data_IF_477204455909
#
_entry.id   IF_477204455909
#
_cell.length_a   1.000
_cell.length_b   1.000
_cell.length_c   1.000
_cell.angle_alpha   90.00
_cell.angle_beta   90.00
_cell.angle_gamma   90.00
#
_symmetry.space_group_name_H-M   'P 1'
#
loop_
_entity.id
_entity.type
_entity.pdbx_description
1 polymer ?
2 non-polymer ?
#
# COMPACT_ATOMS: atom_id res chain seq x y z
N UNK A 1 13.31 -8.18 -5.30
CA UNK A 1 12.20 -8.95 -4.66
C UNK A 1 12.77 -9.95 -3.65
N UNK A 2 13.65 -9.48 -2.79
CA UNK A 2 14.28 -10.36 -1.75
C UNK A 2 13.28 -10.87 -0.73
N UNK A 3 13.52 -12.02 -0.19
CA UNK A 3 12.59 -12.57 0.84
C UNK A 3 12.61 -11.66 2.07
N UNK A 4 13.72 -11.02 2.31
CA UNK A 4 13.81 -10.10 3.48
C UNK A 4 13.49 -8.68 3.04
N UNK A 5 12.83 -7.92 3.86
CA UNK A 5 12.49 -6.52 3.48
C UNK A 5 13.19 -5.53 4.41
N UNK A 6 14.37 -5.08 4.06
CA UNK A 6 15.11 -4.10 4.88
C UNK A 6 14.55 -2.68 4.68
N UNK A 7 14.96 -1.75 5.50
CA UNK A 7 14.42 -0.37 5.36
C UNK A 7 14.86 0.23 4.01
N UNK A 8 13.91 0.72 3.24
CA UNK A 8 14.25 1.32 1.93
C UNK A 8 13.42 2.60 1.74
N UNK A 9 14.00 3.63 1.20
CA UNK A 9 13.25 4.91 1.01
C UNK A 9 13.31 5.33 -0.46
N UNK A 10 12.18 5.52 -1.08
CA UNK A 10 12.17 5.95 -2.50
C UNK A 10 11.05 6.98 -2.70
N UNK A 11 11.15 7.80 -3.69
CA UNK A 11 10.09 8.81 -3.92
C UNK A 11 10.06 9.22 -5.40
N UNK A 12 8.91 9.60 -5.88
CA UNK A 12 8.79 10.00 -7.31
C UNK A 12 7.60 10.92 -7.49
N UNK A 13 7.61 11.71 -8.52
CA UNK A 13 6.46 12.62 -8.76
C UNK A 13 5.56 12.02 -9.83
N UNK A 14 4.28 12.05 -9.60
CA UNK A 14 3.33 11.46 -10.59
C UNK A 14 2.27 12.50 -10.96
N UNK A 15 1.64 12.35 -12.09
CA UNK A 15 0.60 13.33 -12.47
C UNK A 15 -0.63 13.05 -11.61
N UNK A 16 -0.79 13.76 -10.52
CA UNK A 16 -1.95 13.49 -9.64
C UNK A 16 -1.99 14.52 -8.52
N UNK A 17 -3.10 14.66 -7.86
CA UNK A 17 -3.20 15.62 -6.74
C UNK A 17 -3.12 14.82 -5.44
N UNK A 18 -2.58 15.38 -4.40
CA UNK A 18 -2.48 14.61 -3.13
C UNK A 18 -3.86 14.08 -2.74
N UNK A 19 -4.87 14.88 -2.85
CA UNK A 19 -6.24 14.39 -2.52
C UNK A 19 -6.57 13.25 -3.48
N UNK A 20 -6.18 13.39 -4.71
CA UNK A 20 -6.45 12.32 -5.71
C UNK A 20 -5.67 11.06 -5.35
N UNK A 21 -4.44 11.23 -4.98
CA UNK A 21 -3.59 10.06 -4.63
C UNK A 21 -4.34 9.20 -3.62
N UNK A 22 -4.96 9.81 -2.66
CA UNK A 22 -5.70 9.03 -1.65
C UNK A 22 -7.08 8.67 -2.17
N UNK A 23 -7.64 9.46 -3.03
CA UNK A 23 -8.97 9.12 -3.57
C UNK A 23 -8.86 7.77 -4.27
N UNK A 24 -7.78 7.57 -4.97
CA UNK A 24 -7.58 6.28 -5.67
C UNK A 24 -7.44 5.17 -4.63
N UNK A 25 -6.68 5.41 -3.60
CA UNK A 25 -6.48 4.37 -2.55
C UNK A 25 -7.81 4.04 -1.89
N UNK A 26 -8.61 5.02 -1.61
CA UNK A 26 -9.91 4.74 -0.95
C UNK A 26 -11.00 4.53 -2.00
N UNK A 27 -10.68 4.68 -3.27
CA UNK A 27 -11.73 4.49 -4.32
C UNK A 27 -11.63 3.08 -4.93
N UNK A 28 -10.53 2.75 -5.58
CA UNK A 28 -10.42 1.40 -6.21
C UNK A 28 -8.95 0.98 -6.36
N UNK A 29 -8.23 0.83 -5.29
CA UNK A 29 -6.80 0.41 -5.33
C UNK A 29 -6.61 -0.98 -5.94
N UNK A 30 -7.59 -1.84 -5.83
CA UNK A 30 -7.43 -3.22 -6.38
C UNK A 30 -7.72 -3.23 -7.88
N UNK A 31 -8.64 -2.42 -8.32
CA UNK A 31 -8.99 -2.40 -9.76
C UNK A 31 -7.76 -2.17 -10.66
N UNK A 32 -6.78 -1.43 -10.20
CA UNK A 32 -5.58 -1.17 -11.05
C UNK A 32 -4.43 -2.12 -10.70
N UNK A 33 -4.50 -2.83 -9.62
CA UNK A 33 -3.35 -3.73 -9.27
C UNK A 33 -2.97 -4.58 -10.48
N UNK A 34 -3.94 -5.14 -11.16
CA UNK A 34 -3.73 -5.98 -12.36
C UNK A 34 -3.98 -5.22 -13.68
N UNK A 35 -2.94 -4.79 -14.34
CA UNK A 35 -3.07 -4.05 -15.63
C UNK A 35 -3.27 -4.99 -16.81
N UNK A 36 -2.30 -5.83 -17.07
CA UNK A 36 -2.42 -6.78 -18.21
C UNK A 36 -1.08 -7.51 -18.38
N UNK A 37 -0.03 -6.78 -18.61
CA UNK A 37 1.30 -7.42 -18.79
C UNK A 37 1.62 -8.27 -17.56
N UNK A 38 1.25 -7.81 -16.39
CA UNK A 38 1.53 -8.58 -15.16
C UNK A 38 0.21 -9.11 -14.58
N UNK A 39 0.17 -10.36 -14.21
CA UNK A 39 -1.08 -10.94 -13.65
C UNK A 39 -0.94 -11.12 -12.15
N UNK A 40 -2.04 -11.13 -11.43
CA UNK A 40 -1.98 -11.32 -9.96
C UNK A 40 -2.29 -12.78 -9.63
N UNK A 41 -1.59 -13.36 -8.70
CA UNK A 41 -1.86 -14.79 -8.35
C UNK A 41 -3.30 -14.93 -7.84
N UNK A 42 -3.77 -13.97 -7.10
CA UNK A 42 -5.16 -14.03 -6.58
C UNK A 42 -5.96 -12.88 -7.20
N UNK A 43 -7.20 -13.12 -7.54
CA UNK A 43 -8.02 -12.04 -8.16
C UNK A 43 -8.69 -11.21 -7.06
N UNK A 44 -8.47 -9.92 -7.09
CA UNK A 44 -9.13 -9.06 -6.06
C UNK A 44 -10.63 -9.12 -6.26
N UNK A 45 -11.40 -9.12 -5.21
CA UNK A 45 -12.88 -9.23 -5.36
C UNK A 45 -13.56 -7.96 -4.85
N UNK A 46 -13.19 -7.51 -3.68
CA UNK A 46 -13.84 -6.29 -3.13
C UNK A 46 -12.85 -5.53 -2.26
N UNK A 47 -13.21 -4.35 -1.81
CA UNK A 47 -12.27 -3.57 -0.95
C UNK A 47 -13.06 -2.62 -0.05
N UNK A 48 -12.77 -2.61 1.22
CA UNK A 48 -13.48 -1.68 2.14
C UNK A 48 -12.50 -0.58 2.55
N UNK A 49 -12.92 0.66 2.53
CA UNK A 49 -11.99 1.77 2.87
C UNK A 49 -12.69 2.85 3.71
N UNK A 50 -12.16 3.15 4.86
CA UNK A 50 -12.76 4.24 5.69
C UNK A 50 -11.64 5.18 6.16
N UNK A 51 -11.88 6.48 6.23
CA UNK A 51 -10.86 7.49 6.67
C UNK A 51 -10.78 7.66 8.19
N UNK A 52 -9.59 7.86 8.72
CA UNK A 52 -9.44 8.04 10.21
C UNK A 52 -7.99 7.77 10.65
N UNK A 53 -7.69 8.04 11.89
CA UNK A 53 -6.33 7.78 12.43
C UNK A 53 -6.29 6.32 12.90
N UNK A 54 -5.21 5.63 12.72
CA UNK A 54 -5.21 4.20 13.13
C UNK A 54 -6.24 3.52 12.24
N UNK A 55 -6.35 4.03 11.04
CA UNK A 55 -7.35 3.54 10.08
C UNK A 55 -7.04 2.14 9.56
N UNK A 56 -7.91 1.62 8.73
CA UNK A 56 -7.67 0.26 8.19
C UNK A 56 -8.26 0.11 6.78
N UNK A 57 -7.58 -0.64 5.95
CA UNK A 57 -8.08 -0.89 4.58
C UNK A 57 -8.30 -2.41 4.44
N UNK A 58 -9.38 -2.81 3.84
CA UNK A 58 -9.68 -4.26 3.71
C UNK A 58 -9.76 -4.69 2.25
N UNK A 59 -9.21 -5.83 1.95
CA UNK A 59 -9.26 -6.33 0.54
C UNK A 59 -9.97 -7.68 0.51
N UNK A 60 -10.74 -7.92 -0.50
CA UNK A 60 -11.47 -9.22 -0.59
C UNK A 60 -10.81 -10.08 -1.67
N UNK A 61 -10.52 -11.31 -1.36
CA UNK A 61 -9.90 -12.21 -2.38
C UNK A 61 -10.84 -13.37 -2.67
N UNK A 62 -10.97 -13.74 -3.91
CA UNK A 62 -11.88 -14.87 -4.26
C UNK A 62 -11.55 -16.10 -3.41
N UNK A 63 -10.32 -16.21 -3.00
CA UNK A 63 -9.93 -17.38 -2.15
C UNK A 63 -9.79 -16.90 -0.71
N UNK A 64 -9.59 -15.63 -0.51
CA UNK A 64 -9.44 -15.09 0.86
C UNK A 64 -10.64 -14.21 1.22
N UNK A 65 -11.25 -14.47 2.33
CA UNK A 65 -12.42 -13.66 2.76
C UNK A 65 -12.01 -12.20 2.89
N UNK A 66 -12.59 -11.50 3.84
CA UNK A 66 -12.25 -10.07 4.04
C UNK A 66 -11.15 -9.97 5.09
N UNK A 67 -10.10 -9.26 4.82
CA UNK A 67 -9.01 -9.15 5.83
C UNK A 67 -8.34 -7.77 5.73
N UNK A 68 -7.56 -7.43 6.72
CA UNK A 68 -6.87 -6.11 6.70
C UNK A 68 -5.41 -6.34 6.28
N UNK A 69 -4.96 -5.66 5.26
CA UNK A 69 -3.55 -5.85 4.81
C UNK A 69 -2.72 -4.60 5.12
N UNK A 70 -3.30 -3.63 5.75
CA UNK A 70 -2.53 -2.39 6.06
C UNK A 70 -3.18 -1.61 7.22
N UNK A 71 -2.59 -0.52 7.60
CA UNK A 71 -3.14 0.29 8.72
C UNK A 71 -2.74 1.75 8.51
N UNK A 72 -3.12 2.62 9.40
CA UNK A 72 -2.74 4.05 9.26
C UNK A 72 -2.25 4.56 10.62
N UNK A 73 -1.61 5.71 10.66
CA UNK A 73 -1.11 6.25 11.96
C UNK A 73 -1.81 7.57 12.28
N UNK A 74 -1.92 8.43 11.31
CA UNK A 74 -2.56 9.76 11.54
C UNK A 74 -2.64 10.50 10.21
N UNK A 75 -3.58 11.41 10.06
CA UNK A 75 -3.70 12.16 8.78
C UNK A 75 -3.42 13.65 9.01
N UNK A 76 -2.58 14.24 8.20
CA UNK A 76 -2.28 15.69 8.36
C UNK A 76 -3.12 16.48 7.35
N UNK A 77 -3.99 17.36 7.81
CA UNK A 77 -4.88 18.16 6.92
C UNK A 77 -4.21 18.67 5.64
N UNK A 78 -3.06 19.30 5.70
CA UNK A 78 -2.39 19.80 4.46
C UNK A 78 -2.30 18.69 3.41
N UNK A 79 -1.25 17.93 3.42
CA UNK A 79 -1.12 16.83 2.44
C UNK A 79 -0.02 15.90 2.95
N UNK A 80 -0.02 15.64 4.22
CA UNK A 80 1.02 14.74 4.80
C UNK A 80 0.36 13.73 5.72
N UNK A 81 0.89 12.54 5.78
CA UNK A 81 0.25 11.51 6.64
C UNK A 81 1.22 10.34 6.91
N UNK A 82 1.20 9.83 8.10
CA UNK A 82 2.06 8.66 8.44
C UNK A 82 1.14 7.45 8.51
N UNK A 83 1.61 6.27 8.22
CA UNK A 83 0.68 5.11 8.28
C UNK A 83 1.37 3.83 8.73
N UNK A 84 0.65 2.99 9.43
CA UNK A 84 1.24 1.68 9.87
C UNK A 84 0.58 0.57 9.07
N UNK A 85 1.20 -0.56 8.92
CA UNK A 85 0.57 -1.66 8.12
C UNK A 85 0.12 -2.79 9.05
N UNK A 86 -1.09 -3.26 8.91
CA UNK A 86 -1.56 -4.38 9.78
C UNK A 86 -1.79 -5.64 8.95
N UNK A 87 -0.91 -6.60 9.06
CA UNK A 87 -1.07 -7.87 8.29
C UNK A 87 -0.46 -9.03 9.11
N UNK A 88 -0.89 -10.24 8.84
CA UNK A 88 -0.34 -11.41 9.58
C UNK A 88 0.46 -12.30 8.63
N UNK A 89 1.09 -13.31 9.16
CA UNK A 89 1.89 -14.24 8.31
C UNK A 89 0.99 -14.93 7.28
N UNK A 90 -0.20 -15.29 7.65
CA UNK A 90 -1.10 -15.99 6.68
C UNK A 90 -2.16 -15.01 6.14
N UNK A 91 -1.78 -13.78 5.91
CA UNK A 91 -2.76 -12.78 5.39
C UNK A 91 -3.98 -12.72 6.30
N UNK A 92 -3.77 -12.63 7.58
CA UNK A 92 -4.92 -12.55 8.53
C UNK A 92 -4.83 -11.26 9.34
N UNK A 93 -5.93 -10.79 9.85
CA UNK A 93 -5.90 -9.54 10.65
C UNK A 93 -5.97 -9.89 12.14
N UNK A 94 -5.22 -9.20 12.95
CA UNK A 94 -5.22 -9.50 14.41
C UNK A 94 -5.37 -8.17 15.18
N UNK A 95 -5.84 -8.25 16.40
CA UNK A 95 -6.04 -7.04 17.26
C UNK A 95 -4.76 -6.20 17.34
N UNK A 96 -3.63 -6.84 17.26
CA UNK A 96 -2.34 -6.09 17.31
C UNK A 96 -1.26 -6.90 16.61
N UNK A 97 -0.33 -6.26 15.98
CA UNK A 97 0.75 -6.99 15.28
C UNK A 97 2.07 -6.88 16.05
N UNK A 98 2.59 -7.98 16.50
CA UNK A 98 3.89 -7.95 17.23
C UNK A 98 4.99 -7.60 16.23
N UNK A 99 4.79 -7.94 14.99
CA UNK A 99 5.81 -7.65 13.94
C UNK A 99 5.35 -6.45 13.10
N UNK A 100 4.73 -5.49 13.71
CA UNK A 100 4.25 -4.30 12.95
C UNK A 100 5.36 -3.26 12.85
N UNK A 101 5.37 -2.49 11.79
CA UNK A 101 6.43 -1.46 11.61
C UNK A 101 5.76 -0.11 11.31
N UNK A 102 6.51 0.97 11.36
CA UNK A 102 5.91 2.30 11.09
C UNK A 102 6.39 2.83 9.74
N UNK A 103 5.52 3.45 8.99
CA UNK A 103 5.91 4.00 7.66
C UNK A 103 5.64 5.49 7.64
N UNK A 104 6.53 6.25 7.04
CA UNK A 104 6.31 7.73 6.98
C UNK A 104 6.03 8.11 5.53
N UNK A 105 4.89 8.72 5.28
CA UNK A 105 4.55 9.11 3.88
C UNK A 105 4.11 10.57 3.84
N UNK A 106 4.53 11.31 2.85
CA UNK A 106 4.13 12.74 2.77
C UNK A 106 3.68 13.06 1.35
N UNK A 107 2.65 13.84 1.19
CA UNK A 107 2.16 14.18 -0.17
C UNK A 107 2.21 15.69 -0.40
N UNK A 108 2.62 16.10 -1.57
CA UNK A 108 2.69 17.56 -1.89
C UNK A 108 1.95 17.82 -3.21
N UNK A 109 0.91 18.63 -3.22
CA UNK A 109 0.15 18.91 -4.46
C UNK A 109 0.88 19.86 -5.41
N UNK A 110 0.98 19.48 -6.65
CA UNK A 110 1.65 20.34 -7.66
C UNK A 110 0.64 20.69 -8.75
N UNK A 111 0.41 21.96 -8.99
CA UNK A 111 -0.57 22.36 -10.02
C UNK A 111 -0.32 21.59 -11.31
N UNK A 112 -1.11 21.81 -12.32
CA UNK A 112 -0.92 21.09 -13.60
C UNK A 112 -1.17 19.59 -13.39
N UNK A 113 -1.79 19.23 -12.30
CA UNK A 113 -2.06 17.80 -12.04
C UNK A 113 -0.75 17.09 -11.71
N UNK A 114 -0.16 17.40 -10.59
CA UNK A 114 1.13 16.74 -10.23
C UNK A 114 1.23 16.61 -8.71
N UNK A 115 1.66 15.48 -8.23
CA UNK A 115 1.79 15.29 -6.76
C UNK A 115 3.13 14.62 -6.45
N UNK A 116 3.82 15.11 -5.46
CA UNK A 116 5.12 14.48 -5.08
C UNK A 116 4.88 13.62 -3.84
N UNK A 117 5.28 12.37 -3.88
CA UNK A 117 5.06 11.50 -2.70
C UNK A 117 6.37 10.87 -2.24
N UNK A 118 6.60 10.87 -0.96
CA UNK A 118 7.83 10.24 -0.42
C UNK A 118 7.41 9.10 0.49
N UNK A 119 7.50 7.88 0.04
CA UNK A 119 7.07 6.73 0.90
C UNK A 119 8.30 5.94 1.36
N UNK A 120 8.46 5.79 2.65
CA UNK A 120 9.63 5.03 3.17
C UNK A 120 9.14 4.03 4.22
N UNK A 121 9.57 2.80 4.15
CA UNK A 121 9.16 1.78 5.15
C UNK A 121 10.40 1.28 5.88
N UNK A 122 10.38 1.28 7.19
CA UNK A 122 11.58 0.84 7.96
C UNK A 122 11.21 -0.24 8.98
N UNK A 123 12.17 -1.02 9.38
CA UNK A 123 11.93 -2.09 10.38
C UNK A 123 10.79 -3.00 9.91
N UNK A 124 10.64 -3.15 8.63
CA UNK A 124 9.58 -4.04 8.10
C UNK A 124 10.01 -5.49 8.36
N UNK A 125 11.27 -5.76 8.16
CA UNK A 125 11.81 -7.14 8.36
C UNK A 125 11.29 -7.74 9.67
N UNK A 126 10.77 -6.93 10.53
CA UNK A 126 10.25 -7.48 11.82
C UNK A 126 9.36 -8.69 11.54
N UNK A 127 8.68 -8.74 10.43
CA UNK A 127 7.82 -9.92 10.16
C UNK A 127 8.65 -11.07 9.60
N UNK A 128 9.67 -10.77 8.82
CA UNK A 128 10.55 -11.83 8.24
C UNK A 128 9.75 -13.12 8.00
N UNK A 129 10.41 -14.25 8.06
CA UNK A 129 9.69 -15.54 7.85
C UNK A 129 8.90 -15.50 6.54
N UNK A 130 9.54 -15.13 5.46
CA UNK A 130 8.80 -15.06 4.17
C UNK A 130 8.01 -13.76 4.14
N UNK A 131 8.57 -12.73 4.72
CA UNK A 131 7.87 -11.41 4.75
C UNK A 131 7.48 -10.98 3.34
N UNK A 132 8.41 -10.98 2.42
CA UNK A 132 8.06 -10.57 1.03
C UNK A 132 6.96 -11.50 0.51
N UNK A 133 6.96 -12.73 0.94
CA UNK A 133 5.91 -13.67 0.46
C UNK A 133 4.55 -13.05 0.75
N UNK A 134 4.40 -12.46 1.91
CA UNK A 134 3.11 -11.81 2.25
C UNK A 134 2.85 -10.72 1.21
N UNK A 135 3.85 -9.93 0.95
CA UNK A 135 3.72 -8.85 -0.07
C UNK A 135 3.52 -9.47 -1.46
N UNK A 136 4.11 -10.61 -1.70
CA UNK A 136 3.97 -11.25 -3.04
C UNK A 136 2.49 -11.41 -3.38
N UNK A 137 1.68 -11.82 -2.44
CA UNK A 137 0.23 -11.96 -2.76
C UNK A 137 -0.29 -10.57 -3.08
N UNK A 138 0.19 -9.58 -2.37
CA UNK A 138 -0.24 -8.20 -2.65
C UNK A 138 0.37 -7.78 -3.99
N UNK A 139 1.18 -8.65 -4.55
CA UNK A 139 1.83 -8.37 -5.87
C UNK A 139 3.04 -7.46 -5.71
N UNK A 140 4.22 -8.02 -5.74
CA UNK A 140 5.45 -7.18 -5.63
C UNK A 140 6.33 -7.41 -6.85
N UNK A 141 5.79 -7.17 -8.02
CA UNK A 141 6.53 -7.33 -9.31
C UNK A 141 7.74 -6.40 -9.42
N UNK A 142 8.78 -6.83 -10.07
CA UNK A 142 9.98 -5.95 -10.21
C UNK A 142 9.94 -5.28 -11.58
N UNK A 143 9.65 -6.03 -12.62
CA UNK A 143 9.57 -5.48 -14.01
C UNK A 143 8.53 -4.36 -14.11
N UNK A 144 7.49 -4.44 -13.34
CA UNK A 144 6.44 -3.40 -13.36
C UNK A 144 6.32 -2.79 -11.96
N UNK A 145 7.32 -2.07 -11.55
CA UNK A 145 7.30 -1.46 -10.19
C UNK A 145 5.95 -0.80 -9.93
N UNK A 146 5.65 -0.52 -8.68
CA UNK A 146 4.33 0.09 -8.32
C UNK A 146 4.15 1.41 -9.09
N UNK A 147 5.18 2.20 -9.18
CA UNK A 147 5.06 3.50 -9.88
C UNK A 147 4.62 3.29 -11.32
N UNK A 148 4.99 2.20 -11.93
CA UNK A 148 4.61 1.96 -13.34
C UNK A 148 3.10 1.72 -13.49
N UNK A 149 2.56 0.78 -12.76
CA UNK A 149 1.12 0.45 -12.91
C UNK A 149 0.19 1.51 -12.28
N UNK A 150 0.37 1.83 -11.03
CA UNK A 150 -0.56 2.79 -10.36
C UNK A 150 -0.37 4.22 -10.89
N UNK A 151 0.82 4.63 -11.21
CA UNK A 151 1.01 6.03 -11.69
C UNK A 151 0.43 6.18 -13.10
N UNK A 152 0.69 5.23 -13.96
CA UNK A 152 0.16 5.33 -15.35
C UNK A 152 -1.36 5.41 -15.35
N UNK A 153 -2.01 4.62 -14.55
CA UNK A 153 -3.50 4.63 -14.52
C UNK A 153 -4.00 5.94 -13.93
N UNK A 154 -3.33 6.47 -12.95
CA UNK A 154 -3.78 7.74 -12.34
C UNK A 154 -3.68 8.87 -13.38
X LIG B 1 8.63 -2.35 -6.66
X LIG B 1 7.62 -1.43 -5.96
X LIG B 1 8.26 -0.07 -5.71
X LIG B 1 7.84 0.92 -6.80
X LIG B 1 9.69 -0.21 -5.72
X LIG B 1 7.86 0.41 -4.47
X LIG B 1 7.03 1.50 -4.39
X LIG B 1 7.58 2.52 -3.68
X LIG B 1 7.16 3.82 -3.94
X LIG B 1 6.21 4.07 -4.94
X LIG B 1 5.78 3.15 -5.62
X LIG B 1 5.79 5.37 -5.15
X LIG B 1 4.87 5.65 -6.17
X LIG B 1 4.31 4.58 -6.79
X LIG B 1 4.46 6.95 -6.42
X LIG B 1 4.96 7.99 -5.64
X LIG B 1 5.86 7.72 -4.62
X LIG B 1 6.27 6.42 -4.37
X LIG B 1 7.21 6.16 -3.38
X LIG B 1 7.61 7.07 -2.66
X LIG B 1 7.65 4.85 -3.16
X LIG B 1 8.56 4.60 -2.15
X LIG B 1 8.98 3.29 -1.89
X LIG B 1 10.00 3.07 -0.98
X LIG B 1 8.47 2.24 -2.66
X LIG B 1 8.84 0.93 -2.37
X LIG B 1 9.40 0.62 -1.33
X LIG B 1 8.50 -0.03 -3.32
X LIG B 1 8.89 -1.93 -7.62
X LIG B 1 8.18 -3.33 -6.79
X LIG B 1 9.52 -2.43 -6.04
X LIG B 1 6.75 -1.31 -6.61
X LIG B 1 7.31 -1.87 -5.02
X LIG B 1 8.71 1.16 -7.41
X LIG B 1 7.45 1.83 -6.34
X LIG B 1 7.07 0.47 -7.42
X LIG B 1 10.03 0.05 -6.63
X LIG B 1 3.98 3.93 -6.11
X LIG B 1 3.82 7.17 -7.28
X LIG B 1 4.63 9.02 -5.83
X LIG B 1 6.21 8.53 -3.98
X LIG B 1 8.92 5.41 -1.52
X LIG B 1 9.57 2.75 -0.03
X LIG B 1 10.56 4.00 -0.84
X LIG B 1 10.67 2.31 -1.36
X LIG B 1 8.72 -1.09 -3.16
#
# INVERSE_FOLDING_TARGET
>A
MPEEIPDVRKSVVVAASVEHCFEVFTSRPADWWPPSHVLVKKERAGLAFEPFVGGRYYEWDIDGTEIVWGRILEWDPPHRLAMTWRIDGHWQSVPDDDRASEIEVDFVPNGSGGTRVELAHVKLHRHGDGAWNIHKALDGPSPGETLARFANVI
>B hetero
1 969 CBB CBA CAX CAY OAZ CAW OAR CAD CAF CAG OAP CAH CAK OAQ CAL CAM CAN CAI CAJ OAO CAC CAE CAA CAS CAB CAT OAU CAV HBC HBD HBE HBA HBB HA0 HAY HAZ HBF HAQ HAL HAM HAN HAE HAS HAT HAU HAV
#
